data_IF_510506974955
#
_entry.id   IF_510506974955
#
_cell.length_a   1.000
_cell.length_b   1.000
_cell.length_c   1.000
_cell.angle_alpha   90.00
_cell.angle_beta   90.00
_cell.angle_gamma   90.00
#
_symmetry.space_group_name_H-M   'P 1'
#
loop_
_entity.id
_entity.type
_entity.pdbx_description
1 polymer ?
#
# COMPACT_ATOMS: atom_id res chain seq x y z
N UNK A 1 -17.08 -4.06 18.34
CA UNK A 1 -16.90 -3.29 18.63
C UNK A 1 -14.99 -3.35 18.66
N UNK A 2 -14.80 -2.96 16.89
CA UNK A 2 -13.28 -2.82 16.66
C UNK A 2 -12.72 -1.73 17.10
N UNK A 3 -12.09 -1.60 18.06
CA UNK A 3 -11.04 -0.38 17.99
C UNK A 3 -10.46 0.06 16.75
N UNK A 4 -10.79 0.75 16.23
CA UNK A 4 -10.18 1.94 15.03
C UNK A 4 -8.54 2.11 15.36
N UNK A 5 -7.65 1.69 15.45
CA UNK A 5 -6.61 2.16 15.37
C UNK A 5 -5.78 2.86 14.20
N UNK A 6 -5.96 4.68 14.07
CA UNK A 6 -5.62 5.48 12.94
C UNK A 6 -3.80 4.96 13.19
N UNK A 7 -3.40 5.28 11.36
CA UNK A 7 -2.27 5.60 11.15
C UNK A 7 -1.68 5.70 10.48
N UNK A 8 -1.22 6.95 9.79
CA UNK A 8 -0.40 7.43 8.67
C UNK A 8 0.48 6.42 8.23
N UNK A 9 0.88 6.09 7.31
CA UNK A 9 1.70 5.75 6.45
C UNK A 9 2.87 6.91 5.64
N UNK A 10 2.27 7.93 5.68
CA UNK A 10 2.84 9.45 5.44
C UNK A 10 2.59 10.33 6.16
N UNK A 11 2.38 10.38 7.31
CA UNK A 11 1.91 11.28 8.23
C UNK A 11 2.68 11.71 9.27
N UNK A 12 3.29 13.04 9.42
CA UNK A 12 4.13 13.39 10.53
C UNK A 12 3.82 13.20 11.92
N UNK A 13 2.61 12.91 11.80
CA UNK A 13 2.22 12.47 13.31
C UNK A 13 2.15 11.33 14.06
N UNK A 14 2.92 11.14 15.02
CA UNK A 14 3.20 9.58 15.69
C UNK A 14 3.02 8.57 15.03
N UNK A 15 4.61 7.96 15.27
CA UNK A 15 4.91 6.52 16.12
C UNK A 15 4.68 5.47 15.26
N UNK A 16 4.58 4.73 14.14
CA UNK A 16 4.60 3.74 14.26
C UNK A 16 5.64 3.39 12.78
N UNK A 17 5.52 4.23 11.54
CA UNK A 17 6.80 3.91 10.36
C UNK A 17 7.47 5.68 10.35
N UNK A 18 8.74 5.55 10.01
CA UNK A 18 9.80 6.11 9.46
C UNK A 18 9.68 6.09 7.83
N UNK A 19 9.05 6.37 7.55
CA UNK A 19 9.35 6.78 5.95
C UNK A 19 9.94 8.13 5.64
N UNK A 20 11.41 8.35 5.47
CA UNK A 20 12.14 9.33 5.51
C UNK A 20 11.89 10.53 4.34
N UNK A 21 11.00 10.39 3.49
CA UNK A 21 10.54 11.66 2.85
C UNK A 21 9.09 11.06 2.58
N UNK A 22 8.06 12.09 2.79
CA UNK A 22 7.16 12.28 2.48
C UNK A 22 7.10 13.25 1.61
N UNK A 23 5.91 13.64 0.41
CA UNK A 23 6.06 14.20 -0.33
C UNK A 23 4.33 14.37 -1.15
N UNK A 24 4.27 15.97 -1.53
CA UNK A 24 2.73 16.19 -1.50
C UNK A 24 2.51 16.69 -2.94
N UNK A 25 1.05 16.60 -3.38
CA UNK A 25 1.10 17.49 -4.79
C UNK A 25 -0.47 18.34 -4.60
N UNK A 26 -0.93 19.52 -5.21
CA UNK A 26 -1.82 20.17 -5.33
C UNK A 26 -2.82 20.10 -6.14
N UNK A 27 -1.70 19.07 -7.84
CA UNK A 27 -2.59 18.50 -9.01
C UNK A 27 -3.79 18.03 -8.76
N UNK A 28 -4.51 18.18 -9.77
CA UNK A 28 -5.87 17.09 -9.98
C UNK A 28 -4.91 15.31 -10.30
N UNK A 29 -5.57 14.55 -9.84
CA UNK A 29 -5.32 13.04 -9.83
C UNK A 29 -6.42 12.56 -10.15
N UNK A 30 -6.29 11.77 -10.91
CA UNK A 30 -7.35 10.91 -11.96
C UNK A 30 -7.62 9.68 -11.11
N UNK A 31 -8.88 9.24 -10.97
CA UNK A 31 -9.32 8.09 -10.06
C UNK A 31 -10.15 7.03 -11.52
N UNK A 32 -9.73 6.63 -12.05
CA UNK A 32 -10.15 5.35 -12.86
C UNK A 32 -9.90 4.36 -12.36
N UNK A 33 -9.88 3.76 -11.58
CA UNK A 33 -9.90 2.48 -11.08
C UNK A 33 -11.00 2.47 -9.59
N UNK A 34 -12.19 0.98 -10.32
CA UNK A 34 -13.34 0.52 -9.66
C UNK A 34 -13.11 0.75 -7.79
N UNK A 35 -11.53 0.98 -6.89
CA UNK A 35 -11.38 1.05 -6.32
C UNK A 35 -11.45 2.18 -5.14
N UNK A 36 -11.72 3.49 -5.79
CA UNK A 36 -12.23 4.57 -5.52
C UNK A 36 -11.23 5.03 -4.14
N UNK A 37 -10.00 4.95 -4.42
CA UNK A 37 -9.45 5.32 -2.67
C UNK A 37 -9.16 6.61 -2.35
N UNK A 38 -9.43 7.11 -0.77
CA UNK A 38 -9.47 8.55 -0.83
C UNK A 38 -8.55 9.60 -1.40
N UNK A 39 -8.67 10.40 -1.94
CA UNK A 39 -7.78 11.68 -2.81
C UNK A 39 -7.07 12.14 -2.25
N UNK A 40 -6.90 12.48 -0.76
CA UNK A 40 -6.46 12.94 0.18
C UNK A 40 -5.41 11.69 0.39
N UNK A 41 -5.20 10.77 0.33
CA UNK A 41 -4.39 9.37 0.38
C UNK A 41 -3.16 9.85 -0.52
N UNK A 42 -4.02 9.63 -2.18
CA UNK A 42 -3.30 9.72 -3.19
C UNK A 42 -2.61 10.80 -3.63
N UNK A 43 -3.19 11.75 -2.96
CA UNK A 43 -2.16 12.93 -3.25
C UNK A 43 -0.93 13.05 -2.19
N UNK A 44 -0.68 12.47 -1.46
CA UNK A 44 0.55 12.26 0.04
C UNK A 44 1.51 10.89 -1.37
N UNK A 45 2.26 10.29 -1.18
CA UNK A 45 3.72 9.70 -0.83
C UNK A 45 4.54 9.54 -0.17
N UNK A 46 5.26 8.52 0.21
CA UNK A 46 6.51 7.74 0.96
C UNK A 46 7.46 7.48 -0.13
N UNK A 47 8.76 7.80 0.57
CA UNK A 47 10.26 7.60 -0.69
C UNK A 47 10.84 7.25 0.29
N UNK A 48 12.19 6.36 -0.06
CA UNK A 48 13.13 6.05 1.18
C UNK A 48 14.19 7.22 1.03
N UNK A 49 14.54 7.42 1.84
CA UNK A 49 15.39 9.39 2.07
C UNK A 49 17.01 8.89 1.14
N UNK A 50 16.98 7.43 1.35
CA UNK A 50 18.68 6.72 0.48
C UNK A 50 18.09 6.17 -0.86
N UNK A 51 18.09 6.88 -1.89
CA UNK A 51 17.06 6.80 -3.30
C UNK A 51 18.01 4.97 -3.30
N UNK A 52 18.96 4.02 -3.14
CA UNK A 52 19.66 3.02 -3.11
C UNK A 52 18.43 1.74 -2.71
N UNK A 53 17.97 2.49 -1.56
CA UNK A 53 17.32 1.38 -0.13
C UNK A 53 16.08 1.30 -0.73
N UNK A 54 15.46 -0.05 -0.46
CA UNK A 54 14.02 -0.67 -0.93
C UNK A 54 13.15 0.54 0.40
N UNK A 55 11.70 0.28 -0.11
CA UNK A 55 10.76 1.07 0.85
C UNK A 55 10.12 0.09 1.55
N UNK A 56 10.41 -0.15 2.80
CA UNK A 56 9.53 -1.27 3.51
C UNK A 56 8.55 -1.45 4.56
N UNK A 57 7.45 -2.13 4.57
CA UNK A 57 6.95 -1.72 5.34
C UNK A 57 5.94 -3.06 6.08
N UNK A 58 5.91 -3.29 7.29
CA UNK A 58 4.79 -5.13 7.93
C UNK A 58 3.90 -4.72 8.12
N UNK A 59 3.27 -5.58 7.67
CA UNK A 59 2.23 -6.04 7.47
C UNK A 59 2.02 -7.19 9.17
N UNK A 60 1.77 -6.15 10.45
CA UNK A 60 1.40 -6.31 11.61
C UNK A 60 0.29 -7.50 11.77
N UNK A 61 -0.09 -8.56 12.38
CA UNK A 61 -1.56 -9.39 13.28
C UNK A 61 -0.90 -9.12 14.58
N UNK A 62 -1.80 -9.20 15.25
CA UNK A 62 -1.89 -9.43 16.71
C UNK A 62 -2.38 -10.80 17.18
N UNK A 63 -3.09 -11.30 15.78
CA UNK A 63 -3.77 -12.26 15.57
C UNK A 63 -2.67 -13.50 15.18
N UNK A 64 -2.30 -14.83 15.55
CA UNK A 64 -1.51 -15.98 14.92
C UNK A 64 -1.68 -16.17 13.97
N UNK A 65 -1.57 -16.77 12.26
CA UNK A 65 -1.78 -16.81 11.47
C UNK A 65 -2.47 -16.11 11.08
N UNK A 66 -3.05 -15.39 10.92
CA UNK A 66 -3.50 -14.09 10.19
C UNK A 66 -3.05 -13.78 8.68
N UNK A 67 -4.44 -14.26 7.44
CA UNK A 67 -3.63 -13.78 6.14
C UNK A 67 -4.60 -12.49 6.03
N UNK A 68 -3.82 -11.72 5.21
CA UNK A 68 -4.16 -10.74 4.28
C UNK A 68 -4.40 -10.45 2.88
N UNK A 69 -5.53 -9.73 2.63
CA UNK A 69 -5.84 -9.27 0.96
C UNK A 69 -5.14 -8.12 1.09
N UNK A 70 -4.50 -7.76 0.33
CA UNK A 70 -3.26 -6.48 0.27
C UNK A 70 -3.99 -5.69 -1.34
N UNK A 71 -4.59 -4.30 -1.36
CA UNK A 71 -4.82 -3.34 -2.09
C UNK A 71 -3.68 -2.01 -2.20
N UNK A 72 -2.75 -2.47 -3.13
CA UNK A 72 -2.10 -1.09 -2.85
C UNK A 72 -2.09 0.02 -3.98
N UNK A 73 -2.01 1.14 -3.71
CA UNK A 73 -2.92 2.21 -4.79
C UNK A 73 -1.40 2.89 -4.66
N UNK A 74 -1.13 3.90 -5.96
CA UNK A 74 -0.21 4.15 -6.33
C UNK A 74 -0.42 5.41 -7.26
N UNK A 75 0.03 6.10 -7.36
CA UNK A 75 -0.24 7.60 -8.43
C UNK A 75 1.11 8.12 -8.48
N UNK A 76 1.85 8.26 -9.56
CA UNK A 76 3.17 9.41 -9.56
C UNK A 76 2.80 10.65 -9.31
N UNK A 77 2.99 11.03 -8.19
CA UNK A 77 2.88 12.49 -7.78
C UNK A 77 3.98 13.68 -8.32
N UNK A 78 5.12 13.17 -8.31
CA UNK A 78 6.28 13.71 -9.29
C UNK A 78 6.09 14.33 -10.44
N UNK A 79 6.71 15.50 -10.92
CA UNK A 79 6.72 15.72 -12.37
C UNK A 79 7.70 15.04 -12.68
N UNK A 80 8.35 14.13 -13.59
CA UNK A 80 9.43 13.64 -13.80
C UNK A 80 9.76 14.36 -15.07
N UNK A 81 11.34 14.83 -15.09
CA UNK A 81 12.29 14.83 -16.26
C UNK A 81 12.53 13.87 -17.32
N UNK A 82 12.57 14.08 -18.37
CA UNK A 82 12.65 13.03 -19.40
C UNK A 82 13.55 12.28 -19.23
N UNK A 83 14.21 12.21 -18.78
CA UNK A 83 15.99 11.41 -17.98
C UNK A 83 15.42 10.72 -16.79
N UNK A 84 14.15 11.25 -16.05
CA UNK A 84 13.99 10.63 -15.04
C UNK A 84 12.58 9.54 -15.60
N UNK A 85 12.82 8.35 -14.21
CA UNK A 85 11.79 7.33 -14.61
C UNK A 85 11.70 6.60 -12.76
N UNK A 86 10.38 6.27 -12.61
CA UNK A 86 10.16 5.16 -11.66
C UNK A 86 9.67 4.00 -12.22
N UNK A 87 10.34 3.12 -11.30
CA UNK A 87 10.36 1.41 -12.06
C UNK A 87 10.83 0.44 -10.55
N UNK A 88 9.82 -0.56 -10.06
CA UNK A 88 10.44 -0.77 -9.18
C UNK A 88 9.73 -2.16 -9.21
N UNK A 89 10.30 -3.04 -8.24
CA UNK A 89 9.51 -4.60 -8.11
C UNK A 89 9.09 -4.76 -6.62
N UNK A 90 8.20 -5.32 -6.48
CA UNK A 90 7.29 -5.72 -5.29
C UNK A 90 8.02 -7.11 -4.48
N UNK A 91 8.27 -7.26 -3.58
CA UNK A 91 8.52 -8.28 -2.68
C UNK A 91 7.71 -8.46 -1.43
N UNK A 92 7.39 -9.97 -0.96
CA UNK A 92 6.58 -9.97 0.04
C UNK A 92 7.38 -11.14 1.03
N UNK A 93 7.59 -10.88 1.87
CA UNK A 93 8.81 -11.65 2.98
C UNK A 93 10.05 -12.20 2.41
N UNK A 94 10.65 -11.15 1.51
CA UNK A 94 11.87 -11.91 0.93
C UNK A 94 11.99 -12.26 -0.63
N UNK A 95 10.55 -12.76 -1.01
CA UNK A 95 10.15 -13.44 -1.98
C UNK A 95 9.62 -12.17 -3.30
N UNK A 96 10.23 -12.53 -4.33
CA UNK A 96 9.66 -11.98 -5.45
C UNK A 96 7.93 -11.63 -5.69
N UNK A 97 7.16 -10.81 -6.05
CA UNK A 97 5.64 -10.72 -5.88
C UNK A 97 5.08 -10.49 -7.02
N UNK A 98 5.73 -9.19 -7.71
CA UNK A 98 5.41 -8.24 -8.31
C UNK A 98 6.55 -7.11 -9.43
N UNK A 99 6.20 -7.15 -10.43
CA UNK A 99 6.75 -6.12 -11.04
C UNK A 99 7.58 -6.70 -12.59
N UNK A 100 8.30 -5.10 -13.00
CA UNK A 100 8.49 -4.21 -12.93
C UNK A 100 7.22 -3.49 -13.07
N UNK A 101 7.04 -2.54 -12.00
CA UNK A 101 5.80 -1.38 -12.04
C UNK A 101 6.20 -0.44 -12.09
N UNK A 102 5.42 0.38 -12.68
CA UNK A 102 5.58 1.76 -13.08
C UNK A 102 4.16 3.04 -12.79
N UNK A 103 3.81 3.54 -11.88
CA UNK A 103 3.09 4.00 -11.28
C UNK A 103 2.94 5.22 -12.72
N UNK A 104 1.40 5.48 -12.74
CA UNK A 104 1.16 6.39 -14.23
C UNK A 104 0.69 7.81 -13.31
N UNK A 105 1.62 8.57 -14.46
CA UNK A 105 1.39 9.81 -14.07
C UNK A 105 -0.26 10.22 -13.38
N UNK A 106 0.10 11.38 -12.15
CA UNK A 106 -1.48 11.66 -12.02
C UNK A 106 -2.18 10.82 -12.13
N UNK A 107 -2.58 9.66 -12.22
CA UNK A 107 -3.43 8.55 -12.01
C UNK A 107 -3.57 7.86 -11.25
N UNK A 108 -4.78 7.09 -10.77
CA UNK A 108 -4.16 6.14 -9.55
C UNK A 108 -5.00 4.68 -10.30
N UNK A 109 -3.70 3.71 -9.72
CA UNK A 109 -3.99 2.40 -10.09
C UNK A 109 -3.64 1.72 -8.93
N UNK A 110 -4.03 0.47 -8.81
CA UNK A 110 -4.66 -0.90 -7.68
C UNK A 110 -3.61 -2.04 -7.98
N UNK A 111 -2.72 -2.15 -7.62
CA UNK A 111 -2.04 -3.50 -7.41
C UNK A 111 -2.99 -4.20 -6.03
N UNK A 112 -3.58 -4.99 -6.68
CA UNK A 112 -4.48 -5.97 -5.31
C UNK A 112 -3.62 -7.51 -5.39
N UNK A 113 -3.93 -8.19 -4.35
CA UNK A 113 -3.05 -9.89 -3.76
C UNK A 113 -4.88 -10.84 -4.59
N UNK A 114 -4.51 -11.96 -5.34
CA UNK A 114 -5.60 -12.38 -5.84
C UNK A 114 -5.26 -13.88 -4.73
N UNK A 115 -4.41 -13.75 -3.77
CA UNK A 115 -4.47 -14.77 -2.79
C UNK A 115 -4.53 -14.26 -1.57
N UNK A 116 -4.56 -14.19 0.04
CA UNK A 116 -4.74 -14.17 1.01
C UNK A 116 -2.91 -14.31 1.24
N UNK A 117 -1.89 -12.83 1.79
CA UNK A 117 -0.54 -12.89 1.97
C UNK A 117 -0.54 -13.35 3.84
N UNK A 118 0.54 -13.84 3.97
CA UNK A 118 0.79 -13.87 5.15
C UNK A 118 1.32 -12.41 5.38
N UNK A 119 1.41 -12.36 7.13
CA UNK A 119 1.94 -11.39 7.76
C UNK A 119 3.48 -11.35 7.40
N UNK A 120 3.97 -10.25 7.60
CA UNK A 120 5.62 -10.35 7.56
C UNK A 120 5.92 -8.70 7.05
N UNK A 121 6.81 -8.58 6.01
CA UNK A 121 7.41 -7.27 5.60
C UNK A 121 6.68 -7.25 3.80
N UNK A 122 6.65 -6.41 3.34
CA UNK A 122 6.12 -5.86 2.01
C UNK A 122 7.58 -5.13 1.58
N UNK A 123 8.64 -5.19 0.32
CA UNK A 123 9.44 -4.44 -0.19
C UNK A 123 9.19 -3.90 -1.51
N UNK A 124 9.16 -2.69 -1.23
CA UNK A 124 9.47 -1.81 -2.81
C UNK A 124 11.08 -1.77 -3.50
N UNK A 125 11.44 -2.23 -4.26
CA UNK A 125 12.59 -2.38 -4.54
C UNK A 125 13.26 -1.40 -6.54
N UNK A 126 13.67 -0.37 -6.36
CA UNK A 126 14.10 0.41 -7.49
C UNK A 126 14.92 -0.54 -8.33
N UNK A 127 14.00 -0.48 -9.68
CA UNK A 127 15.21 -1.54 -11.06
C UNK A 127 16.28 -0.82 -11.23
N UNK A 128 17.37 -1.74 -11.99
CA UNK A 128 18.49 -0.94 -12.72
C UNK A 128 17.81 0.23 -13.54
N UNK A 129 16.55 0.19 -14.29
CA UNK A 129 16.62 1.06 -15.21
C UNK A 129 15.41 2.03 -14.64
N UNK A 130 15.63 2.32 -13.67
CA UNK A 130 14.70 3.30 -12.76
C UNK A 130 15.80 4.27 -12.06
N UNK A 131 15.48 5.68 -12.26
CA UNK A 131 16.41 6.79 -11.35
C UNK A 131 15.99 7.12 -10.30
N UNK A 132 15.04 6.95 -10.11
CA UNK A 132 14.02 7.40 -8.77
C UNK A 132 13.91 6.00 -7.92
N UNK A 133 13.20 6.11 -6.28
CA UNK A 133 13.23 5.30 -5.63
C UNK A 133 11.95 5.16 -5.75
N UNK A 134 11.74 3.53 -4.63
CA UNK A 134 9.84 3.51 -4.93
C UNK A 134 9.09 4.62 -4.95
N UNK A 135 8.26 4.82 -4.99
CA UNK A 135 7.13 5.71 -4.72
C UNK A 135 5.92 4.86 -4.16
N UNK A 136 4.67 5.14 -2.60
CA UNK A 136 3.84 4.75 -2.45
C UNK A 136 2.83 5.03 -1.46
N UNK A 137 1.76 5.48 -1.83
CA UNK A 137 0.88 6.55 -1.68
C UNK A 137 -0.09 5.92 -0.35
N UNK A 138 -0.77 4.87 -0.91
CA UNK A 138 -1.78 4.34 0.28
C UNK A 138 -1.56 2.18 0.38
N UNK A 139 -2.22 1.70 1.45
CA UNK A 139 -2.42 0.29 1.26
C UNK A 139 -3.73 0.31 1.46
N UNK A 140 -4.75 -0.91 1.66
CA UNK A 140 -5.78 -1.05 2.76
C UNK A 140 -5.43 -3.05 2.93
N UNK A 141 -5.58 -3.28 3.91
CA UNK A 141 -5.34 -4.24 4.38
C UNK A 141 -7.17 -5.16 4.72
N UNK A 142 -7.08 -6.34 4.33
CA UNK A 142 -8.45 -6.97 4.51
C UNK A 142 -8.02 -7.91 5.20
N UNK A 143 -8.36 -8.81 6.15
CA UNK A 143 -8.26 -10.05 6.90
C UNK A 143 -9.67 -10.96 7.25
N UNK A 144 -9.51 -12.37 6.75
CA UNK A 144 -10.23 -13.10 6.91
C UNK A 144 -11.24 -12.86 8.42
N UNK A 145 -12.09 -12.78 9.48
CA UNK A 145 -12.10 -13.24 10.41
C UNK A 145 -13.27 -14.67 10.05
N UNK A 146 -12.61 -15.60 10.36
CA UNK A 146 -13.50 -16.83 10.84
C UNK A 146 -14.14 -16.74 11.93
N UNK A 147 -15.82 -16.50 11.82
CA UNK A 147 -16.76 -16.35 13.06
C UNK A 147 -17.01 -17.83 13.57
N UNK A 148 -16.30 -18.72 14.52
CA UNK A 148 -16.50 -19.33 14.98
C UNK A 148 -18.00 -19.55 15.64
N UNK A 149 -19.28 -19.17 14.57
CA UNK A 149 -20.75 -19.31 15.76
C UNK A 149 -21.41 -19.80 14.38
N UNK A 150 -21.83 -20.81 14.34
CA UNK A 150 -23.34 -21.64 13.62
C UNK A 150 -24.22 -20.77 14.39
N UNK A 151 -24.47 -20.01 13.36
CA UNK A 151 -25.99 -19.53 13.07
C UNK A 151 -26.43 -19.38 11.93
N UNK A 152 -27.21 -20.28 11.75
CA UNK A 152 -27.90 -20.80 10.11
C UNK A 152 -28.68 -19.95 9.39
N UNK A 153 -27.93 -18.87 8.37
CA UNK A 153 -29.17 -18.41 7.22
C UNK A 153 -27.72 -17.44 5.93
N UNK A 154 -27.75 -18.37 5.09
CA UNK A 154 -26.39 -17.47 4.13
C UNK A 154 -24.78 -17.43 4.46
N UNK A 155 -24.61 -18.66 3.80
CA UNK A 155 -22.53 -18.61 3.53
C UNK A 155 -22.52 -17.20 2.62
N UNK A 156 -22.05 -16.50 3.00
CA UNK A 156 -21.22 -15.59 2.47
C UNK A 156 -19.89 -15.24 3.55
N UNK A 157 -19.33 -15.53 2.77
CA UNK A 157 -17.71 -15.25 3.67
C UNK A 157 -17.71 -13.94 4.25
N UNK A 158 -17.85 -13.51 5.48
CA UNK A 158 -17.99 -12.42 6.05
C UNK A 158 -15.95 -11.94 6.08
N UNK A 159 -15.43 -11.46 4.96
CA UNK A 159 -14.80 -10.48 5.03
C UNK A 159 -14.74 -9.28 6.07
N UNK A 160 -13.50 -9.29 6.84
CA UNK A 160 -13.75 -8.04 7.94
C UNK A 160 -12.73 -7.47 7.07
N UNK A 161 -13.68 -5.77 6.95
CA UNK A 161 -13.01 -5.13 6.43
C UNK A 161 -12.69 -4.24 7.36
N UNK A 162 -11.23 -4.18 7.64
CA UNK A 162 -10.14 -3.16 8.39
C UNK A 162 -9.87 -1.85 7.18
N UNK A 163 -10.73 -0.67 7.33
CA UNK A 163 -10.36 0.38 6.51
C UNK A 163 -8.92 0.90 7.03
N UNK A 164 -7.72 0.46 7.09
CA UNK A 164 -6.63 1.66 7.10
C UNK A 164 -6.40 2.63 6.72
N UNK A 165 -7.51 3.23 7.01
CA UNK A 165 -7.49 4.75 5.96
C UNK A 165 -6.33 5.39 6.60
N UNK A 166 -5.24 5.64 6.15
CA UNK A 166 -4.06 6.48 6.79
C UNK A 166 -4.47 8.16 6.04
N UNK A 167 -5.19 8.55 6.82
CA UNK A 167 -5.64 9.87 6.80
C UNK A 167 -5.31 11.08 7.71
#
# INVERSE_FOLDING_TARGET
MALLGRLDVCSTSRTVFRFPQDITTSSNIETGNGYQPPLRAMRSACMPANASLPLSFPINSMVPDARYYVYAHFAEIQELEANQSREFNIYTNGSYYAGPYSPTNLFVDTLYSPAALDAGQIYLERTANSTLPPIFNAVELYTVKEFLQLQTVYTDDIFSKTWIIYA
#
